data_IF_928151015087
#
_entry.id   IF_928151015087
#
_cell.length_a   1.000
_cell.length_b   1.000
_cell.length_c   1.000
_cell.angle_alpha   90.00
_cell.angle_beta   90.00
_cell.angle_gamma   90.00
#
_symmetry.space_group_name_H-M   'P 1'
#
loop_
_entity.id
_entity.type
_entity.pdbx_description
1 polymer ?
#
# COMPACT_ATOMS: atom_id res chain seq x y z
N UNK A 1 4.91 18.14 -31.77
CA UNK A 1 6.28 18.00 -30.85
C UNK A 1 6.76 18.98 -30.52
N UNK A 2 7.32 18.37 -29.17
CA UNK A 2 8.46 18.89 -28.13
C UNK A 2 7.54 18.45 -26.56
N UNK A 3 8.35 16.63 -26.49
CA UNK A 3 8.76 16.77 -25.35
C UNK A 3 9.12 17.40 -24.29
N UNK A 4 9.39 17.82 -23.14
CA UNK A 4 9.76 18.33 -22.23
C UNK A 4 9.31 17.96 -20.83
N UNK A 5 11.12 17.28 -20.64
CA UNK A 5 11.14 16.46 -19.43
C UNK A 5 10.47 17.16 -17.96
N UNK A 6 9.83 16.42 -17.08
CA UNK A 6 9.51 16.65 -16.22
C UNK A 6 10.17 16.07 -15.01
N UNK A 7 11.02 16.73 -14.31
CA UNK A 7 11.61 16.63 -13.13
C UNK A 7 10.79 16.20 -12.34
N UNK A 8 11.13 14.91 -11.67
CA UNK A 8 9.98 14.26 -10.62
C UNK A 8 10.20 15.16 -9.24
N UNK A 9 9.92 16.61 -8.99
CA UNK A 9 8.99 16.75 -7.97
C UNK A 9 8.13 18.20 -8.37
N UNK A 10 6.67 17.50 -7.52
CA UNK A 10 5.65 18.30 -7.54
C UNK A 10 4.99 18.02 -8.60
N UNK A 11 4.21 17.02 -8.71
CA UNK A 11 3.22 16.48 -9.99
C UNK A 11 2.21 15.56 -9.47
N UNK A 12 1.45 16.29 -8.70
CA UNK A 12 -0.14 15.26 -8.26
C UNK A 12 -1.02 15.75 -7.34
N UNK A 13 -0.72 16.35 -6.06
CA UNK A 13 -1.70 16.64 -5.15
C UNK A 13 -2.61 17.97 -5.65
N UNK A 14 -1.85 18.79 -5.88
CA UNK A 14 -2.74 20.00 -6.71
C UNK A 14 -4.57 20.00 -6.66
N UNK A 15 -4.98 18.88 -7.27
CA UNK A 15 -6.18 18.61 -7.73
C UNK A 15 -7.02 18.09 -6.51
N UNK A 16 -6.41 17.51 -5.16
CA UNK A 16 -6.82 16.76 -4.38
C UNK A 16 -7.42 17.63 -3.46
N UNK A 17 -7.32 18.51 -2.70
CA UNK A 17 -7.40 19.43 -1.70
C UNK A 17 -8.57 20.26 -1.57
N UNK A 18 -9.44 20.39 -3.22
CA UNK A 18 -10.55 21.59 -3.02
C UNK A 18 -12.04 21.14 -2.82
N UNK A 19 -11.89 19.73 -2.89
CA UNK A 19 -13.25 18.70 -2.82
C UNK A 19 -14.02 18.78 -1.12
N UNK A 20 -13.97 19.66 0.08
CA UNK A 20 -13.97 18.98 0.93
C UNK A 20 -15.02 20.38 1.58
N UNK A 21 -15.77 20.65 1.76
CA UNK A 21 -16.91 21.17 3.05
C UNK A 21 -17.89 20.74 2.78
N UNK A 22 -18.84 20.26 3.69
CA UNK A 22 -20.20 19.52 4.17
C UNK A 22 -20.60 18.07 2.96
N UNK A 23 -19.37 17.71 2.38
CA UNK A 23 -19.70 16.09 1.67
C UNK A 23 -19.26 15.17 2.52
N UNK A 24 -18.67 15.38 3.70
CA UNK A 24 -18.71 14.04 5.03
C UNK A 24 -19.95 13.44 5.21
N UNK A 25 -20.93 14.07 4.81
CA UNK A 25 -22.24 12.80 5.18
C UNK A 25 -22.28 11.64 3.40
N UNK A 26 -21.58 12.39 2.17
CA UNK A 26 -21.89 11.08 1.26
C UNK A 26 -20.73 10.05 1.61
N UNK A 27 -19.99 10.17 2.46
CA UNK A 27 -18.77 9.03 2.44
C UNK A 27 -19.17 8.10 3.28
N UNK A 28 -19.69 7.52 3.34
CA UNK A 28 -20.69 5.74 3.20
C UNK A 28 -20.73 5.22 1.82
N UNK A 29 -20.91 6.06 1.16
CA UNK A 29 -21.16 5.52 0.09
C UNK A 29 -20.06 5.19 -1.41
N UNK A 30 -19.02 5.35 -1.11
CA UNK A 30 -18.07 4.86 -1.76
C UNK A 30 -16.57 4.01 -1.65
N UNK A 31 -16.44 3.99 -0.32
CA UNK A 31 -15.23 3.29 0.09
C UNK A 31 -14.14 2.14 -0.77
N UNK A 32 -15.19 1.60 -1.72
CA UNK A 32 -13.93 0.66 -2.34
C UNK A 32 -13.96 0.90 -3.41
N UNK A 33 -14.59 2.14 -4.25
CA UNK A 33 -13.96 2.92 -5.54
C UNK A 33 -12.96 3.75 -4.94
N UNK A 34 -13.52 4.38 -3.40
CA UNK A 34 -11.83 5.20 -3.17
C UNK A 34 -10.79 4.63 -2.68
N UNK A 35 -11.34 3.46 -2.32
CA UNK A 35 -9.73 2.18 -1.44
C UNK A 35 -8.98 1.87 -2.92
N UNK A 36 -9.67 1.28 -4.27
CA UNK A 36 -9.30 1.08 -5.14
C UNK A 36 -8.39 2.10 -5.70
N UNK A 37 -8.86 3.53 -5.68
CA UNK A 37 -7.69 5.01 -6.26
C UNK A 37 -6.74 4.57 -5.37
N UNK A 38 -6.72 4.84 -3.80
CA UNK A 38 -5.84 4.71 -3.05
C UNK A 38 -4.72 3.46 -3.26
N UNK A 39 -5.34 2.32 -3.76
CA UNK A 39 -4.58 0.88 -3.82
C UNK A 39 -3.56 1.47 -5.42
N UNK A 40 -3.92 1.89 -6.25
CA UNK A 40 -3.70 2.05 -7.61
C UNK A 40 -2.46 3.70 -7.43
N UNK A 41 -2.46 4.49 -6.72
CA UNK A 41 -1.67 5.31 -6.18
C UNK A 41 -0.48 5.04 -5.60
N UNK A 42 -0.70 4.01 -4.24
CA UNK A 42 0.35 2.92 -3.98
C UNK A 42 1.43 2.35 -5.02
N UNK A 43 0.51 1.75 -5.76
CA UNK A 43 1.04 0.86 -6.71
C UNK A 43 1.95 1.63 -7.94
N UNK A 44 1.79 2.60 -8.36
CA UNK A 44 2.33 3.72 -8.93
C UNK A 44 3.77 4.01 -8.65
N UNK A 45 3.32 4.51 -7.06
CA UNK A 45 4.42 5.24 -6.23
C UNK A 45 5.61 3.27 -6.12
N UNK A 46 5.19 2.56 -5.68
CA UNK A 46 6.29 1.74 -5.42
C UNK A 46 6.65 0.95 -7.01
N UNK A 47 5.82 1.45 -7.88
CA UNK A 47 6.94 1.32 -9.30
C UNK A 47 7.98 2.40 -9.62
N UNK A 48 7.09 3.42 -9.28
CA UNK A 48 8.47 4.03 -9.40
C UNK A 48 9.76 4.69 -8.61
N UNK A 49 9.58 3.85 -6.91
CA UNK A 49 10.72 3.39 -6.29
C UNK A 49 11.27 1.75 -6.49
N UNK A 50 11.42 1.72 -8.21
CA UNK A 50 12.01 0.56 -8.37
C UNK A 50 11.29 -0.89 -8.05
N UNK A 51 10.09 -0.84 -7.50
CA UNK A 51 9.73 -2.25 -7.22
C UNK A 51 8.62 -2.81 -8.85
N UNK A 52 8.41 -4.09 -8.80
CA UNK A 52 7.92 -4.74 -10.06
C UNK A 52 6.47 -4.91 -9.23
N UNK A 53 5.11 -4.42 -9.54
CA UNK A 53 3.87 -4.96 -8.71
C UNK A 53 3.56 -6.30 -9.25
N UNK A 54 3.21 -7.40 -8.62
CA UNK A 54 3.19 -8.62 -8.67
C UNK A 54 1.56 -8.88 -8.80
N UNK A 55 0.56 -8.72 -8.28
CA UNK A 55 -0.42 -8.70 -7.67
C UNK A 55 -1.00 -7.24 -7.09
N UNK A 56 -2.41 -7.37 -7.13
CA UNK A 56 -3.33 -6.11 -6.48
C UNK A 56 -4.49 -7.11 -5.98
N UNK A 57 -4.75 -6.35 -4.78
CA UNK A 57 -6.07 -6.62 -3.94
C UNK A 57 -5.86 -8.25 -3.82
N UNK A 58 -4.62 -9.64 -3.43
CA UNK A 58 -4.55 -10.83 -3.08
C UNK A 58 -5.52 -11.18 -1.81
N UNK A 59 -6.37 -12.21 -2.33
CA UNK A 59 -6.94 -12.71 -1.37
C UNK A 59 -6.86 -14.14 -0.86
N UNK A 60 -7.31 -14.75 0.36
CA UNK A 60 -7.09 -16.05 0.72
C UNK A 60 -8.33 -16.54 1.84
N UNK A 61 -8.46 -17.67 2.27
CA UNK A 61 -9.12 -17.66 3.21
C UNK A 61 -8.79 -16.80 4.83
N UNK A 62 -7.16 -16.45 4.96
CA UNK A 62 -6.85 -16.13 6.32
C UNK A 62 -6.97 -14.60 6.19
N UNK A 63 -7.03 -13.44 5.23
CA UNK A 63 -7.04 -12.08 4.93
C UNK A 63 -7.15 -12.13 3.68
N UNK A 64 -6.69 -10.94 3.61
CA UNK A 64 -6.41 -10.01 2.38
C UNK A 64 -4.75 -9.05 2.57
N UNK A 65 -4.20 -8.87 1.04
CA UNK A 65 -3.32 -8.19 1.20
C UNK A 65 -3.16 -6.56 -0.01
N UNK A 66 -2.93 -6.03 0.02
CA UNK A 66 -3.66 -5.27 -0.55
C UNK A 66 -2.51 -4.85 -2.40
N UNK A 67 -1.40 -5.09 -2.10
CA UNK A 67 -0.44 -4.97 -2.78
C UNK A 67 0.64 -5.94 -2.99
N UNK A 68 1.01 -7.15 -3.34
CA UNK A 68 2.40 -7.82 -3.45
C UNK A 68 2.98 -7.30 -4.52
N UNK A 69 4.46 -7.13 -4.52
CA UNK A 69 5.85 -6.23 -5.26
C UNK A 69 6.79 -7.47 -5.16
N UNK A 70 8.02 -7.29 -5.99
CA UNK A 70 8.85 -7.48 -5.99
C UNK A 70 9.93 -6.31 -5.91
N UNK A 71 11.17 -6.06 -5.46
CA UNK A 71 12.02 -5.26 -5.01
C UNK A 71 13.40 -5.97 -5.24
N UNK A 72 14.38 -6.20 -6.03
CA UNK A 72 15.57 -7.06 -6.01
C UNK A 72 15.69 -8.43 -5.39
N UNK A 73 14.47 -9.11 -6.30
CA UNK A 73 14.71 -10.46 -5.69
C UNK A 73 13.57 -10.56 -3.88
N UNK A 74 13.15 -9.60 -3.17
CA UNK A 74 12.46 -9.50 -2.26
C UNK A 74 11.06 -9.39 -2.77
N UNK A 75 10.31 -10.38 -1.79
CA UNK A 75 9.01 -9.98 -1.68
C UNK A 75 8.57 -9.11 -0.76
N UNK A 76 7.58 -8.08 -1.30
CA UNK A 76 6.81 -7.05 -0.48
C UNK A 76 5.50 -7.33 -0.19
N UNK A 77 5.23 -7.37 0.34
CA UNK A 77 3.10 -7.31 1.18
C UNK A 77 3.55 -6.26 1.66
N UNK A 78 2.60 -5.58 0.70
CA UNK A 78 2.45 -4.21 1.09
C UNK A 78 0.30 -4.21 1.70
N UNK A 79 0.09 -3.00 2.95
CA UNK A 79 -1.08 -2.62 3.47
C UNK A 79 -0.87 -1.15 3.19
N UNK A 80 -2.07 -0.89 2.07
CA UNK A 80 -2.34 0.84 1.95
C UNK A 80 -3.36 1.33 3.28
N UNK A 81 -2.95 2.04 3.50
CA UNK A 81 -3.77 3.16 4.21
C UNK A 81 -3.89 4.70 4.12
N UNK A 82 -5.26 4.94 3.52
CA UNK A 82 -5.40 6.26 3.57
C UNK A 82 -6.22 6.89 5.03
N UNK A 83 -5.24 8.13 5.36
CA UNK A 83 -6.34 9.12 6.56
C UNK A 83 -6.16 10.52 5.67
N UNK A 84 -7.15 11.36 6.55
CA UNK A 84 -7.23 12.76 6.51
C UNK A 84 -6.64 13.42 7.28
N UNK A 85 -6.09 12.66 8.37
CA UNK A 85 -5.09 13.39 8.91
C UNK A 85 -3.30 12.79 9.18
N UNK A 86 -2.53 13.78 9.44
CA UNK A 86 -1.01 13.47 9.57
C UNK A 86 -0.31 12.49 10.65
N UNK A 87 -1.05 11.73 11.41
CA UNK A 87 -0.85 10.86 12.55
C UNK A 87 -0.29 9.56 12.33
N UNK A 88 0.08 9.12 11.61
CA UNK A 88 1.41 7.85 11.92
C UNK A 88 2.36 8.25 12.93
N UNK A 89 2.20 7.73 14.53
CA UNK A 89 3.62 8.02 15.00
C UNK A 89 4.47 7.21 15.01
N UNK A 90 3.80 5.42 14.67
CA UNK A 90 4.91 4.42 14.63
C UNK A 90 4.15 3.48 13.56
N UNK A 91 5.02 2.98 12.50
CA UNK A 91 4.57 1.61 11.60
C UNK A 91 3.93 0.25 12.29
N UNK A 92 3.73 0.01 13.04
CA UNK A 92 2.97 -0.72 13.77
C UNK A 92 1.77 -0.58 14.88
N UNK A 93 1.63 1.05 14.67
CA UNK A 93 0.45 1.45 14.99
C UNK A 93 -0.58 1.56 13.95
N UNK A 94 0.43 1.36 12.53
CA UNK A 94 -0.56 1.56 11.42
C UNK A 94 -1.25 0.18 11.46
N UNK A 95 -1.18 -1.24 11.79
CA UNK A 95 -1.56 -2.03 11.58
C UNK A 95 -1.19 -3.01 13.38
N UNK A 96 -2.29 -3.30 12.97
CA UNK A 96 -2.37 -3.73 14.71
C UNK A 96 -1.74 -5.00 14.35
N UNK A 97 -1.54 -5.81 15.57
CA UNK A 97 -1.09 -7.03 16.10
C UNK A 97 -1.85 -8.15 15.27
N UNK A 98 -3.28 -8.16 15.64
CA UNK A 98 -4.17 -8.98 14.78
C UNK A 98 -4.29 -9.45 13.72
N UNK A 99 -4.25 -7.94 12.60
CA UNK A 99 -4.14 -7.46 11.09
C UNK A 99 -2.44 -8.11 11.12
N UNK A 100 -1.20 -7.80 11.76
CA UNK A 100 -0.25 -8.40 11.45
C UNK A 100 -0.08 -9.56 10.79
N UNK A 101 -0.65 -10.66 12.02
CA UNK A 101 -0.97 -12.12 11.85
C UNK A 101 -1.56 -12.56 10.48
N UNK A 102 -2.98 -12.12 10.10
CA UNK A 102 -3.49 -12.24 9.24
C UNK A 102 -2.59 -11.99 7.88
N UNK A 103 -2.14 -11.03 7.67
CA UNK A 103 -1.05 -10.72 6.57
C UNK A 103 0.32 -11.39 6.25
N UNK A 104 0.66 -11.87 7.23
CA UNK A 104 1.96 -13.08 7.72
C UNK A 104 1.33 -14.07 7.01
N UNK A 105 -0.27 -15.09 7.56
CA UNK A 105 -0.81 -16.04 6.88
C UNK A 105 -0.92 -16.02 5.42
N UNK A 106 -1.39 -14.88 5.34
CA UNK A 106 -2.03 -14.32 3.84
C UNK A 106 -0.97 -14.62 2.79
N UNK A 107 0.28 -13.76 3.13
CA UNK A 107 2.06 -14.36 2.51
C UNK A 107 2.42 -15.41 2.76
N UNK A 108 2.39 -16.31 3.56
CA UNK A 108 2.57 -17.50 3.88
C UNK A 108 2.09 -18.34 2.73
N UNK A 109 0.36 -18.16 2.62
CA UNK A 109 -0.03 -19.00 1.30
C UNK A 109 -0.22 -18.04 0.11
N UNK A 110 0.22 -17.01 -0.15
CA UNK A 110 0.65 -16.71 -1.54
C UNK A 110 1.76 -17.19 -1.70
N UNK A 111 3.07 -17.27 -1.27
CA UNK A 111 4.30 -18.10 -1.27
C UNK A 111 3.93 -19.55 -1.85
N UNK A 112 2.75 -19.96 -1.11
CA UNK A 112 2.74 -21.66 -1.40
C UNK A 112 1.66 -21.71 -2.51
N UNK A 113 0.80 -20.52 -2.93
CA UNK A 113 0.08 -20.81 -3.82
C UNK A 113 0.76 -20.55 -5.22
N UNK A 114 1.97 -19.86 -4.86
CA UNK A 114 2.91 -19.16 -6.38
C UNK A 114 4.07 -20.02 -6.27
N UNK A 115 4.13 -20.98 -5.66
CA UNK A 115 5.35 -22.15 -5.95
C UNK A 115 6.43 -21.29 -5.31
N UNK A 116 6.24 -20.16 -4.71
CA UNK A 116 7.82 -19.27 -4.41
C UNK A 116 8.42 -19.85 -3.10
N UNK A 117 9.89 -20.01 -3.45
CA UNK A 117 11.20 -20.78 -2.12
C UNK A 117 10.80 -20.08 -1.26
N UNK A 118 11.19 -20.98 -0.14
CA UNK A 118 11.02 -20.03 1.40
C UNK A 118 12.33 -19.64 1.66
N UNK A 119 12.83 -19.46 1.26
CA UNK A 119 14.71 -19.14 1.22
C UNK A 119 14.21 -17.42 0.26
N UNK A 120 13.29 -17.30 -0.52
CA UNK A 120 13.62 -16.30 -1.16
C UNK A 120 12.67 -14.94 -0.14
N UNK A 121 13.50 -13.21 0.04
CA UNK A 121 13.45 -12.69 1.12
C UNK A 121 11.90 -12.19 0.85
N UNK A 122 11.62 -11.78 2.48
CA UNK A 122 9.92 -11.22 2.33
C UNK A 122 10.28 -10.36 3.25
N UNK A 123 9.73 -9.00 3.28
CA UNK A 123 9.39 -8.01 3.91
C UNK A 123 7.76 -7.62 3.93
N UNK A 124 7.27 -6.73 5.06
CA UNK A 124 6.23 -6.24 5.47
C UNK A 124 6.21 -4.43 5.44
N UNK A 125 5.37 -4.15 4.14
CA UNK A 125 5.70 -2.76 4.37
C UNK A 125 3.98 -1.45 4.39
N UNK A 126 3.81 -0.66 5.07
CA UNK A 126 2.72 0.07 5.12
C UNK A 126 2.94 1.25 4.42
N UNK A 127 2.31 1.57 3.19
CA UNK A 127 1.73 2.49 2.52
C UNK A 127 0.90 3.80 3.13
N UNK A 128 1.32 4.76 3.58
CA UNK A 128 0.28 5.90 4.31
C UNK A 128 0.24 7.23 3.03
N UNK A 129 -0.76 7.36 3.16
CA UNK A 129 -1.69 8.19 1.53
C UNK A 129 -2.11 9.20 2.67
N UNK A 130 -1.96 10.35 2.52
CA UNK A 130 -2.76 11.34 3.29
C UNK A 130 -2.81 12.58 2.25
N UNK A 131 -3.54 13.81 2.52
CA UNK A 131 -3.50 14.94 1.75
C UNK A 131 -1.96 15.05 1.43
N UNK A 132 -1.08 15.44 2.51
CA UNK A 132 -0.13 15.57 2.33
C UNK A 132 1.28 14.77 1.08
N UNK A 133 0.71 13.92 1.26
CA UNK A 133 1.07 12.55 0.18
C UNK A 133 1.91 11.68 0.63
N UNK A 134 2.34 10.35 -0.02
CA UNK A 134 2.85 9.08 0.18
C UNK A 134 3.94 9.12 1.23
N UNK A 135 3.93 8.10 1.87
CA UNK A 135 4.89 7.80 2.70
C UNK A 135 5.14 6.09 2.80
N UNK A 136 6.15 5.60 2.65
CA UNK A 136 5.90 3.95 2.76
C UNK A 136 6.85 3.85 4.09
N UNK A 137 6.72 2.90 5.14
CA UNK A 137 6.90 2.03 6.26
C UNK A 137 7.27 1.20 5.49
N UNK A 138 8.59 1.22 5.40
CA UNK A 138 9.51 -0.39 4.94
C UNK A 138 9.56 -1.36 6.38
N UNK A 139 9.85 -2.04 5.82
CA UNK A 139 9.58 -3.48 7.15
C UNK A 139 8.65 -2.51 8.85
N UNK A 140 7.47 -2.48 8.41
CA UNK A 140 6.65 -1.76 9.22
C UNK A 140 6.52 -2.70 10.87
N UNK A 141 6.52 -4.14 10.50
CA UNK A 141 6.59 -5.19 10.89
C UNK A 141 7.36 -5.92 10.77
N UNK A 142 7.51 -7.28 11.51
CA UNK A 142 8.66 -8.23 11.48
C UNK A 142 7.50 -9.32 11.63
N UNK A 143 7.83 -9.92 10.90
CA UNK A 143 6.82 -11.12 10.58
C UNK A 143 6.27 -12.03 12.04
N UNK A 144 5.16 -12.53 11.84
CA UNK A 144 4.64 -12.84 13.51
C UNK A 144 3.61 -14.11 13.08
N UNK A 145 3.49 -14.71 14.29
CA UNK A 145 2.96 -16.43 14.03
C UNK A 145 1.69 -16.50 14.57
#
# INVERSE_FOLDING_TARGET
MLFREYSCKNAGVAGFAEAFTSEERKERLNRKETGAVYEQAAAEYLEQQGCRILEKNFRSRYGEIDLVAEEAGTLVFVEVKYRTAVTIQYPEEAVNRSKQKKICRTADYYRLRRRIPDDVPCRFDVIAITPEGITQYRNAFAYCR
#
